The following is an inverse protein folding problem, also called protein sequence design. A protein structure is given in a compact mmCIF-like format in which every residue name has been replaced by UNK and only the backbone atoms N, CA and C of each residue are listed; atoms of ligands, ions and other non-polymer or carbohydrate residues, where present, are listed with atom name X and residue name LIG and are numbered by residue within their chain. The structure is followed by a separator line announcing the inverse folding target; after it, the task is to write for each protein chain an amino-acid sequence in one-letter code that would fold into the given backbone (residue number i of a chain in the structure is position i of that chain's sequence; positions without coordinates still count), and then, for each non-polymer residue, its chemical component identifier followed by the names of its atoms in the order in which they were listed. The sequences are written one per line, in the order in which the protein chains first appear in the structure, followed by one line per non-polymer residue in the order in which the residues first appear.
data_IF_592697736275
#
_entry.id   IF_592697736275
#
_cell.length_a   1.000
_cell.length_b   1.000
_cell.length_c   1.000
_cell.angle_alpha   90.00
_cell.angle_beta   90.00
_cell.angle_gamma   90.00
#
_symmetry.space_group_name_H-M   'P 1'
#
loop_
_entity.id
_entity.type
_entity.pdbx_description
1 polymer ?
#
# COMPACT_ATOMS: atom_id res chain seq x y z
N UNK A 1 5.17 -12.85 -2.74
CA UNK A 1 4.00 -12.44 -2.87
C UNK A 1 3.20 -12.83 -1.78
N UNK A 2 2.69 -13.26 -0.52
CA UNK A 2 2.03 -13.55 0.66
C UNK A 2 2.52 -11.91 1.40
N UNK A 3 2.98 -10.84 1.44
CA UNK A 3 3.56 -10.06 2.59
C UNK A 3 3.16 -8.73 1.95
N UNK A 4 3.06 -8.87 0.25
CA UNK A 4 2.31 -7.34 -0.24
C UNK A 4 0.85 -7.13 0.06
N UNK A 5 0.19 -8.34 -0.04
CA UNK A 5 -1.46 -8.31 0.60
C UNK A 5 -1.56 -7.52 2.06
N UNK A 6 -0.56 -8.09 2.93
CA UNK A 6 -0.93 -7.55 4.38
C UNK A 6 -0.63 -6.29 4.40
N UNK A 7 0.39 -5.40 3.74
CA UNK A 7 0.60 -4.00 3.19
C UNK A 7 -0.49 -3.09 3.06
N UNK A 8 -1.35 -3.92 2.24
CA UNK A 8 -2.43 -2.97 1.52
C UNK A 8 -3.57 -2.85 2.89
N UNK A 9 -3.80 -4.16 3.30
CA UNK A 9 -5.04 -3.96 4.14
C UNK A 9 -4.79 -2.75 5.04
N UNK A 10 -3.68 -2.28 5.81
CA UNK A 10 -3.15 -1.12 6.61
C UNK A 10 -3.80 -0.06 5.79
N UNK A 11 -3.71 0.26 4.81
CA UNK A 11 -4.70 1.04 4.11
C UNK A 11 -5.66 1.34 3.64
N UNK A 12 -6.46 0.45 4.07
CA UNK A 12 -7.88 0.65 3.85
C UNK A 12 -8.18 0.98 5.04
N UNK A 13 -8.05 1.31 5.96
CA UNK A 13 -8.43 2.31 7.29
C UNK A 13 -7.78 3.42 6.68
N UNK A 14 -8.41 3.82 5.72
CA UNK A 14 -7.98 5.41 5.30
C UNK A 14 -8.53 6.84 6.29
N UNK A 15 -7.34 6.66 6.75
CA UNK A 15 -6.93 8.69 7.23
C UNK A 15 -5.80 8.45 6.50
N UNK A 16 -6.35 9.10 5.13
CA UNK A 16 -6.00 9.65 3.92
C UNK A 16 -5.30 11.71 5.08
N UNK A 17 -4.11 11.17 5.66
CA UNK A 17 -2.84 11.88 5.95
C UNK A 17 -2.03 12.28 4.78
N UNK A 18 -2.37 13.08 3.67
CA UNK A 18 -1.72 13.52 2.50
C UNK A 18 -0.88 14.67 3.61
N UNK A 19 0.65 13.92 3.59
CA UNK A 19 1.56 15.02 4.45
C UNK A 19 3.09 15.05 3.24
N UNK A 20 2.98 15.22 2.01
CA UNK A 20 4.19 15.42 1.59
C UNK A 20 4.74 17.00 1.92
N UNK A 21 6.12 17.25 2.09
CA UNK A 21 6.44 18.83 2.58
C UNK A 21 6.95 19.13 3.63
N UNK A 22 8.48 18.84 3.60
CA UNK A 22 9.02 19.18 4.60
C UNK A 22 8.83 20.84 5.56
N UNK A 23 8.52 20.54 6.85
CA UNK A 23 8.22 21.39 7.83
C UNK A 23 9.46 22.18 8.58
N UNK A 24 9.20 23.57 8.28
CA UNK A 24 9.91 24.28 9.38
C UNK A 24 9.16 24.33 10.68
N UNK A 25 10.01 24.68 11.39
CA UNK A 25 9.57 24.93 12.85
C UNK A 25 8.43 25.38 13.19
N UNK A 26 8.09 26.31 12.12
CA UNK A 26 6.79 27.03 12.44
C UNK A 26 5.55 26.88 12.45
N UNK A 27 5.20 25.44 11.49
CA UNK A 27 3.90 25.60 11.30
C UNK A 27 3.10 24.38 12.09
N UNK A 28 4.38 23.42 13.14
CA UNK A 28 3.54 23.23 14.12
C UNK A 28 2.85 23.74 15.22
N UNK A 29 3.57 24.95 15.42
CA UNK A 29 2.46 25.90 16.46
C UNK A 29 1.16 26.43 15.65
N UNK A 30 1.17 26.43 14.64
CA UNK A 30 -0.49 27.22 13.92
C UNK A 30 -0.96 26.10 13.57
N UNK A 31 -1.17 24.36 13.40
CA UNK A 31 -1.44 23.47 13.73
C UNK A 31 -2.88 23.60 14.98
N UNK A 32 -1.51 23.55 15.88
CA UNK A 32 -2.08 23.33 17.55
C UNK A 32 -3.36 24.59 18.00
N UNK A 33 -2.63 25.68 17.38
CA UNK A 33 -3.83 26.51 18.26
C UNK A 33 -5.38 26.68 17.45
N UNK A 34 -5.22 26.31 16.48
CA UNK A 34 -6.76 25.96 15.43
C UNK A 34 -7.33 25.40 15.92
N UNK A 35 -6.69 23.88 16.32
CA UNK A 35 -7.47 23.01 16.69
C UNK A 35 -7.61 23.19 18.17
N UNK A 36 -7.06 23.73 19.08
CA UNK A 36 -7.69 24.15 20.62
C UNK A 36 -8.64 24.69 20.41
N UNK A 37 -8.46 25.95 19.58
CA UNK A 37 -9.77 27.12 19.44
C UNK A 37 -10.94 26.60 19.13
N UNK A 38 -11.02 25.35 17.79
CA UNK A 38 -12.27 24.65 17.64
C UNK A 38 -12.82 23.94 18.80
N UNK A 39 -12.00 23.57 19.44
CA UNK A 39 -12.35 23.13 20.84
C UNK A 39 -13.14 23.89 22.02
N UNK A 40 -12.46 25.09 21.63
CA UNK A 40 -13.40 25.50 23.22
C UNK A 40 -14.55 26.21 22.66
N UNK A 41 -14.99 26.60 21.13
CA UNK A 41 -16.06 26.77 20.36
C UNK A 41 -17.01 25.65 20.87
N UNK A 42 -16.76 24.48 20.30
CA UNK A 42 -17.62 23.65 20.66
C UNK A 42 -17.94 23.21 22.04
N UNK A 43 -17.01 23.76 23.14
CA UNK A 43 -17.39 23.69 24.04
C UNK A 43 -18.38 24.26 24.76
N UNK A 44 -18.25 25.77 24.21
CA UNK A 44 -18.94 26.97 24.57
C UNK A 44 -20.45 26.84 24.00
N UNK A 45 -20.38 26.10 22.94
CA UNK A 45 -21.94 25.16 21.94
C UNK A 45 -22.37 24.14 23.31
N UNK A 46 -21.75 23.55 23.52
CA UNK A 46 -22.29 22.77 24.39
C UNK A 46 -22.86 23.15 25.61
N UNK A 47 -22.26 23.83 26.43
CA UNK A 47 -22.12 24.97 27.38
C UNK A 47 -24.17 25.50 27.32
N UNK A 48 -24.02 26.46 25.63
CA UNK A 48 -25.18 27.05 25.41
C UNK A 48 -26.57 26.22 25.14
N UNK A 49 -25.73 24.54 24.76
CA UNK A 49 -27.16 23.93 24.61
C UNK A 49 -26.57 22.46 24.46
N UNK A 50 -27.02 21.79 25.80
CA UNK A 50 -26.38 20.65 26.50
C UNK A 50 -27.43 19.34 25.83
N UNK A 51 -28.29 19.84 25.41
CA UNK A 51 -29.59 18.97 24.93
C UNK A 51 -29.56 18.45 23.48
N UNK A 52 -28.18 18.99 22.33
CA UNK A 52 -27.79 18.89 21.33
C UNK A 52 -26.84 17.44 20.87
N UNK A 53 -27.60 16.53 20.25
CA UNK A 53 -26.65 15.40 20.52
C UNK A 53 -25.29 15.52 19.90
N UNK A 54 -25.84 16.30 18.35
CA UNK A 54 -24.54 16.35 17.32
C UNK A 54 -23.35 17.01 17.98
N UNK A 55 -23.45 18.40 18.83
CA UNK A 55 -22.17 18.74 19.60
C UNK A 55 -21.43 17.56 20.25
N UNK A 56 -22.25 16.55 20.53
CA UNK A 56 -21.27 15.91 21.44
C UNK A 56 -20.62 15.14 20.39
N UNK A 57 -21.51 14.41 19.68
CA UNK A 57 -21.01 13.55 18.59
C UNK A 57 -19.88 14.39 17.99
N UNK A 58 -19.63 15.70 17.43
CA UNK A 58 -18.79 16.40 16.59
C UNK A 58 -17.22 16.39 17.59
N UNK A 59 -17.89 16.62 19.21
CA UNK A 59 -16.34 16.94 20.09
C UNK A 59 -16.06 15.57 19.76
N UNK A 60 -16.53 14.29 20.00
CA UNK A 60 -16.15 13.25 20.17
C UNK A 60 -15.56 12.92 19.15
N UNK A 61 -15.89 13.09 17.91
CA UNK A 61 -15.02 12.83 16.76
C UNK A 61 -13.56 14.18 17.01
N UNK A 62 -13.41 14.67 17.59
CA UNK A 62 -12.43 15.83 17.91
C UNK A 62 -11.66 14.96 18.83
N UNK A 63 -11.99 14.09 19.97
CA UNK A 63 -10.94 13.53 20.72
C UNK A 63 -10.76 12.27 20.25
N UNK A 64 -11.41 11.96 19.22
CA UNK A 64 -10.70 10.84 18.04
C UNK A 64 -9.69 11.02 17.66
N UNK A 65 -9.75 12.16 16.86
CA UNK A 65 -8.48 12.44 16.04
C UNK A 65 -7.18 12.86 17.07
N UNK A 66 -7.33 13.05 18.15
CA UNK A 66 -6.46 13.51 19.16
C UNK A 66 -6.11 12.49 20.07
N UNK A 67 -6.48 11.05 19.57
CA UNK A 67 -6.29 10.10 20.29
C UNK A 67 -6.74 9.81 21.66
N UNK A 68 -8.02 10.88 22.27
CA UNK A 68 -8.01 11.01 23.66
C UNK A 68 -9.38 9.94 23.49
N UNK A 69 -9.47 8.88 23.52
CA UNK A 69 -10.48 7.68 23.58
C UNK A 69 -11.23 7.75 24.87
N UNK A 70 -11.14 8.08 26.06
CA UNK A 70 -11.98 7.69 26.88
C UNK A 70 -12.66 9.01 26.73
N UNK A 71 -12.48 10.41 26.23
CA UNK A 71 -13.57 11.74 26.00
C UNK A 71 -14.14 11.99 25.11
N UNK A 72 -13.68 10.72 24.08
CA UNK A 72 -14.67 10.19 22.62
C UNK A 72 -15.66 9.72 23.11
N UNK A 73 -15.30 8.15 23.81
CA UNK A 73 -16.57 7.42 24.34
C UNK A 73 -17.54 8.40 25.16
N UNK A 74 -16.93 9.25 25.82
CA UNK A 74 -17.89 9.36 27.22
C UNK A 74 -18.76 10.80 26.18
N UNK A 75 -18.41 11.19 25.37
CA UNK A 75 -19.20 12.32 24.71
C UNK A 75 -19.86 11.17 23.77
N UNK A 76 -19.38 10.35 22.65
CA UNK A 76 -20.51 9.55 21.69
C UNK A 76 -21.73 8.96 22.67
N UNK A 77 -21.50 8.21 24.17
CA UNK A 77 -22.20 7.72 24.44
C UNK A 77 -23.41 8.89 25.04
N UNK A 78 -23.33 9.88 25.04
CA UNK A 78 -23.77 11.64 25.72
C UNK A 78 -24.60 11.51 24.28
N UNK A 79 -24.65 11.58 23.41
CA UNK A 79 -25.32 11.87 21.79
C UNK A 79 -26.20 10.75 21.44
N UNK A 80 -25.49 9.34 22.04
CA UNK A 80 -26.63 8.09 21.77
C UNK A 80 -27.72 8.65 23.26
N UNK A 81 -27.25 8.69 24.29
CA UNK A 81 -28.73 8.77 24.81
C UNK A 81 -29.41 10.03 24.84
N UNK A 82 -29.56 11.14 24.34
CA UNK A 82 -29.92 11.66 23.83
C UNK A 82 -30.89 11.64 22.89
N UNK A 83 -29.86 11.42 21.91
CA UNK A 83 -30.96 10.56 20.20
C UNK A 83 -30.20 9.35 20.21
N UNK A 84 -30.87 8.16 20.17
CA UNK A 84 -30.85 6.19 20.18
C UNK A 84 -30.97 6.50 18.73
N UNK A 85 -31.48 7.09 17.94
CA UNK A 85 -32.41 7.16 16.82
C UNK A 85 -31.02 7.32 15.98
N UNK A 86 -30.19 7.88 16.12
CA UNK A 86 -29.37 8.78 14.86
C UNK A 86 -28.18 7.81 14.79
N UNK A 87 -28.38 6.68 13.16
CA UNK A 87 -26.87 5.98 12.85
C UNK A 87 -25.67 6.42 12.91
N UNK A 88 -25.57 7.61 12.96
CA UNK A 88 -24.63 8.52 13.15
C UNK A 88 -23.22 8.51 13.99
N UNK A 89 -23.88 8.30 15.32
CA UNK A 89 -23.74 7.97 16.56
C UNK A 89 -22.77 6.88 17.14
N UNK A 90 -23.37 5.62 16.39
CA UNK A 90 -22.74 4.42 16.09
C UNK A 90 -21.99 4.07 15.36
N UNK A 91 -21.62 4.70 14.14
CA UNK A 91 -20.89 4.57 13.37
C UNK A 91 -19.42 5.65 13.76
N UNK A 92 -19.54 6.59 14.58
CA UNK A 92 -18.78 7.25 15.56
C UNK A 92 -18.06 6.60 16.41
N UNK A 93 -19.15 5.45 17.39
CA UNK A 93 -18.55 5.05 18.25
C UNK A 93 -17.72 3.41 17.76
N UNK A 94 -18.11 3.14 16.54
CA UNK A 94 -17.81 2.17 15.79
C UNK A 94 -15.88 2.61 15.55
N UNK A 95 -15.92 3.72 15.44
CA UNK A 95 -14.43 4.02 14.63
C UNK A 95 -13.45 4.32 16.17
N UNK A 96 -14.22 5.33 17.11
CA UNK A 96 -13.59 4.75 18.68
C UNK A 96 -13.08 2.99 18.97
N UNK A 97 -13.79 2.38 18.65
CA UNK A 97 -13.47 1.08 19.31
C UNK A 97 -12.38 0.15 18.45
N UNK A 98 -12.62 0.74 16.96
CA UNK A 98 -11.86 -0.28 16.23
C UNK A 98 -10.17 0.74 16.17
N UNK A 99 -10.06 1.65 16.52
CA UNK A 99 -8.72 2.71 16.99
C UNK A 99 -8.32 2.19 17.99
N UNK A 100 -9.07 1.52 19.32
CA UNK A 100 -8.53 1.07 20.40
C UNK A 100 -8.53 -0.05 20.14
N UNK A 101 -8.19 -0.89 19.32
CA UNK A 101 -7.80 -2.42 19.07
C UNK A 101 -8.95 -3.33 19.34
N UNK A 102 -10.30 -2.49 19.04
CA UNK A 102 -11.57 -3.68 19.82
C UNK A 102 -12.65 -4.20 18.50
N UNK A 103 -12.16 -5.20 18.17
CA UNK A 103 -13.37 -4.80 16.35
C UNK A 103 -14.23 -5.40 17.30
N UNK A 104 -14.54 -6.59 17.98
CA UNK A 104 -16.05 -6.89 18.03
C UNK A 104 -16.74 -5.59 18.39
N UNK A 105 -16.36 -4.61 19.18
CA UNK A 105 -17.58 -3.99 19.77
C UNK A 105 -17.40 -2.97 18.39
N UNK A 106 -16.30 -2.43 17.94
CA UNK A 106 -16.70 -1.71 16.56
C UNK A 106 -17.62 -2.50 15.93
N UNK A 107 -17.92 -3.81 15.67
CA UNK A 107 -19.10 -4.46 14.65
C UNK A 107 -20.27 -4.16 15.55
N UNK A 108 -20.39 -4.75 16.62
CA UNK A 108 -21.85 -4.31 17.79
C UNK A 108 -22.20 -3.21 17.26
N UNK A 109 -21.65 -1.85 17.38
CA UNK A 109 -21.83 -0.42 17.15
C UNK A 109 -22.11 -0.38 15.67
N UNK A 110 -21.42 -1.19 14.89
CA UNK A 110 -21.84 -0.63 13.67
C UNK A 110 -23.28 -1.56 12.80
N UNK A 111 -23.07 -2.52 13.19
CA UNK A 111 -24.40 -3.41 13.69
C UNK A 111 -25.91 -2.90 14.22
N UNK A 112 -25.54 -1.84 15.13
CA UNK A 112 -26.34 -0.89 15.94
C UNK A 112 -26.77 0.21 15.37
N UNK A 113 -25.55 0.67 14.00
CA UNK A 113 -26.06 1.88 13.21
C UNK A 113 -27.39 1.43 11.73
N UNK A 114 -26.62 0.58 11.16
CA UNK A 114 -27.23 -0.58 10.16
C UNK A 114 -28.98 -0.92 10.54
N UNK A 115 -29.13 -1.51 11.93
CA UNK A 115 -30.30 -1.72 12.25
C UNK A 115 -31.16 -0.32 12.57
N UNK A 116 -30.18 0.58 13.15
CA UNK A 116 -31.09 2.05 13.26
C UNK A 116 -31.28 2.33 11.95
N UNK A 117 -30.27 2.54 11.11
CA UNK A 117 -30.75 3.15 9.71
C UNK A 117 -30.12 1.83 8.58
N UNK A 118 -31.10 1.39 8.09
CA UNK A 118 -31.01 0.68 7.14
C UNK A 118 -30.46 0.84 6.07
N UNK A 119 -30.67 2.44 5.36
CA UNK A 119 -30.55 3.35 4.42
C UNK A 119 -28.57 3.75 4.52
N UNK A 120 -28.26 3.27 5.87
CA UNK A 120 -26.82 4.09 5.60
C UNK A 120 -25.51 3.38 5.48
N UNK A 121 -25.49 4.32 3.67
CA UNK A 121 -24.00 3.55 3.20
C UNK A 121 -22.78 3.38 3.89
N UNK A 122 -22.51 4.96 4.66
CA UNK A 122 -21.46 4.69 5.40
C UNK A 122 -21.39 3.92 6.45
N UNK A 123 -22.44 3.35 7.28
CA UNK A 123 -22.19 2.13 7.82
C UNK A 123 -21.94 1.16 7.26
N UNK A 124 -23.14 0.56 6.30
CA UNK A 124 -22.84 -0.39 5.57
C UNK A 124 -21.34 -0.55 4.78
N UNK A 125 -20.28 0.29 4.34
CA UNK A 125 -19.28 0.54 3.77
C UNK A 125 -18.00 -0.12 4.64
N UNK A 126 -18.69 0.59 6.24
CA UNK A 126 -17.50 0.69 7.61
C UNK A 126 -17.80 -0.35 7.68
N UNK A 127 -18.80 -1.36 8.07
CA UNK A 127 -19.05 -3.30 8.45
C UNK A 127 -18.79 -3.62 7.37
N UNK A 128 -18.63 -3.73 5.91
CA UNK A 128 -18.13 -4.39 5.06
C UNK A 128 -16.60 -4.71 5.46
N UNK A 129 -15.94 -3.21 5.62
CA UNK A 129 -14.11 -3.08 5.59
C UNK A 129 -14.36 -4.13 6.65
N UNK A 130 -15.17 -3.84 8.43
CA UNK A 130 -14.29 -4.98 8.92
C UNK A 130 -14.57 -6.07 8.76
N UNK A 131 -15.41 -6.34 8.36
CA UNK A 131 -15.81 -7.73 8.20
C UNK A 131 -14.87 -8.24 7.22
N UNK A 132 -14.17 -7.90 6.41
CA UNK A 132 -12.67 -7.92 5.33
C UNK A 132 -11.77 -8.15 6.10
N UNK A 133 -11.82 -7.45 7.64
CA UNK A 133 -10.18 -7.07 7.82
C UNK A 133 -9.94 -8.38 9.11
N UNK A 134 -11.22 -8.63 9.84
CA UNK A 134 -11.73 -9.79 10.36
C UNK A 134 -12.01 -11.23 9.37
N UNK A 135 -11.54 -11.27 8.17
CA UNK A 135 -11.90 -12.61 7.15
C UNK A 135 -13.29 -13.14 7.26
N UNK A 136 -14.43 -12.39 7.99
CA UNK A 136 -15.58 -13.07 7.52
C UNK A 136 -16.25 -12.55 6.62
N UNK A 137 -15.89 -13.19 4.70
CA UNK A 137 -15.75 -13.00 3.87
C UNK A 137 -17.27 -13.25 3.81
N UNK A 138 -18.07 -14.04 3.98
CA UNK A 138 -19.80 -14.34 3.68
C UNK A 138 -20.50 -12.65 4.34
N UNK A 139 -19.97 -12.13 5.52
CA UNK A 139 -20.84 -11.14 6.01
C UNK A 139 -20.59 -10.30 5.08
N UNK A 140 -19.04 -10.06 4.77
CA UNK A 140 -18.80 -8.98 4.21
C UNK A 140 -19.25 -8.65 2.69
N UNK A 141 -19.68 -9.62 2.17
CA UNK A 141 -20.15 -9.97 0.61
C UNK A 141 -21.52 -9.69 1.17
N UNK A 142 -22.32 -10.10 1.72
CA UNK A 142 -23.61 -9.85 2.25
C UNK A 142 -23.85 -8.92 2.53
N UNK A 143 -22.86 -8.16 2.72
CA UNK A 143 -22.80 -6.24 3.23
C UNK A 143 -22.99 -5.45 2.52
N UNK A 144 -21.73 -5.64 1.34
CA UNK A 144 -21.29 -5.36 0.21
C UNK A 144 -22.74 -5.18 -0.70
N UNK A 145 -23.15 -6.34 -0.98
CA UNK A 145 -24.52 -6.23 -1.58
C UNK A 145 -25.48 -5.42 -1.65
N UNK A 146 -25.79 -5.53 -0.32
CA UNK A 146 -27.08 -4.45 0.75
C UNK A 146 -26.34 -3.10 0.37
N UNK A 147 -25.12 -2.94 0.22
CA UNK A 147 -25.04 -1.28 0.30
C UNK A 147 -25.00 -0.84 -1.57
N UNK A 148 -24.75 -2.14 -2.33
CA UNK A 148 -24.78 -1.56 -3.67
C UNK A 148 -26.25 -1.60 -4.15
N UNK A 149 -26.75 -2.38 -3.65
CA UNK A 149 -28.42 -2.12 -4.10
C UNK A 149 -28.97 -0.71 -3.57
N UNK A 150 -28.67 -0.05 -2.56
CA UNK A 150 -28.93 1.20 -2.08
C UNK A 150 -27.62 2.11 -2.82
N UNK A 151 -26.63 2.19 -3.43
CA UNK A 151 -25.41 2.90 -4.20
C UNK A 151 -24.78 1.88 -5.29
N UNK A 152 -25.54 1.79 -6.16
CA UNK A 152 -24.72 1.00 -7.40
C UNK A 152 -23.14 1.86 -7.90
N UNK A 153 -23.04 2.99 -7.59
CA UNK A 153 -21.93 3.76 -7.83
C UNK A 153 -20.92 3.60 -6.91
N UNK A 154 -20.86 3.20 -5.98
CA UNK A 154 -19.88 3.00 -4.85
C UNK A 154 -18.72 2.19 -5.25
N UNK A 155 -17.54 2.90 -5.92
CA UNK A 155 -16.23 2.27 -6.11
C UNK A 155 -15.23 1.40 -5.01
N UNK A 156 -15.81 1.98 -4.17
CA UNK A 156 -14.69 1.78 -2.82
C UNK A 156 -15.77 -0.16 -2.31
N UNK A 157 -16.92 -0.16 -2.50
CA UNK A 157 -18.01 -1.12 -2.17
C UNK A 157 -16.84 -2.29 -2.92
N UNK A 158 -16.66 -2.18 -4.99
CA UNK A 158 -16.71 -3.30 -5.22
C UNK A 158 -15.03 -3.60 -5.08
N UNK A 159 -14.36 -2.90 -4.72
CA UNK A 159 -12.49 -2.92 -4.49
C UNK A 159 -13.03 -3.59 -3.33
N UNK A 160 -13.85 -3.06 -1.65
CA UNK A 160 -13.71 -4.10 -1.06
C UNK A 160 -13.75 -5.46 -1.17
N UNK A 161 -14.94 -5.76 -1.80
CA UNK A 161 -15.40 -6.91 -2.17
C UNK A 161 -14.40 -8.29 -2.96
N UNK A 162 -13.76 -7.22 -4.62
CA UNK A 162 -12.85 -7.46 -5.00
C UNK A 162 -11.33 -8.32 -4.07
N UNK A 163 -11.07 -7.45 -3.32
CA UNK A 163 -10.27 -7.73 -2.00
C UNK A 163 -10.18 -8.62 -0.93
N UNK A 164 -11.05 -8.98 -1.18
CA UNK A 164 -12.02 -10.41 -0.22
C UNK A 164 -12.20 -11.81 -1.29
N UNK A 165 -12.35 -11.64 -2.44
CA UNK A 165 -12.13 -12.33 -3.63
C UNK A 165 -11.11 -12.81 -4.12
N UNK A 166 -10.08 -11.56 -3.91
CA UNK A 166 -8.25 -12.18 -4.18
C UNK A 166 -8.12 -12.44 -2.75
N UNK A 167 -8.06 -12.65 -1.49
CA UNK A 167 -7.64 -13.35 -0.52
C UNK A 167 -7.87 -14.92 -0.54
N UNK A 168 -9.36 -15.36 -1.54
CA UNK A 168 -10.00 -16.23 -1.45
C UNK A 168 -9.44 -17.33 -2.36
N UNK A 169 -8.72 -16.36 -3.25
CA UNK A 169 -8.15 -16.96 -4.57
C UNK A 169 -9.51 -16.96 -5.94
N UNK A 170 -10.45 -16.41 -5.44
CA UNK A 170 -11.30 -15.92 -6.82
C UNK A 170 -10.77 -14.59 -7.96
N UNK A 171 -9.76 -15.08 -8.57
CA UNK A 171 -9.27 -13.86 -9.43
C UNK A 171 -10.42 -13.36 -10.23
N UNK A 172 -11.19 -14.22 -10.99
CA UNK A 172 -12.27 -13.94 -12.28
C UNK A 172 -13.21 -12.74 -11.45
N UNK A 173 -13.97 -13.39 -10.48
CA UNK A 173 -14.75 -12.15 -9.95
C UNK A 173 -14.23 -10.60 -9.29
N UNK A 174 -12.75 -11.32 -8.79
CA UNK A 174 -12.24 -9.82 -8.25
C UNK A 174 -11.43 -9.70 -9.44
N UNK A 175 -11.08 -9.40 -10.79
CA UNK A 175 -11.02 -8.83 -11.53
C UNK A 175 -12.28 -7.78 -12.26
N UNK A 176 -13.49 -8.48 -12.20
CA UNK A 176 -14.64 -8.19 -12.50
C UNK A 176 -15.22 -6.38 -11.74
N UNK A 177 -15.06 -7.18 -10.00
CA UNK A 177 -15.50 -5.69 -9.16
C UNK A 177 -13.96 -4.75 -9.69
N UNK A 178 -13.07 -5.34 -9.71
CA UNK A 178 -11.93 -3.79 -9.49
C UNK A 178 -11.92 -3.24 -11.07
N UNK A 179 -12.73 -3.68 -12.35
CA UNK A 179 -12.91 -2.95 -13.24
C UNK A 179 -13.99 -2.17 -12.91
N UNK A 180 -15.44 -2.90 -11.94
CA UNK A 180 -16.62 -1.83 -11.64
C UNK A 180 -15.95 -0.70 -10.52
N UNK A 181 -14.99 -0.80 -9.67
CA UNK A 181 -14.21 0.18 -9.32
C UNK A 181 -14.03 0.92 -9.90
N UNK A 182 -12.91 0.45 -11.10
CA UNK A 182 -12.45 1.94 -11.74
C UNK A 182 -12.95 2.88 -12.56
N UNK A 183 -14.24 2.14 -13.37
CA UNK A 183 -15.46 2.64 -13.76
C UNK A 183 -16.32 3.70 -13.09
N UNK A 184 -16.42 3.14 -12.20
CA UNK A 184 -17.24 4.31 -10.78
C UNK A 184 -16.66 5.64 -10.55
N UNK A 185 -14.96 4.82 -10.81
CA UNK A 185 -14.45 6.35 -9.72
C UNK A 185 -13.27 6.46 -10.27
N UNK A 186 -12.81 6.89 -12.13
CA UNK A 186 -11.76 7.07 -12.69
C UNK A 186 -10.40 7.58 -11.67
N UNK A 187 -10.34 7.55 -10.61
CA UNK A 187 -9.14 8.33 -9.50
C UNK A 187 -9.17 7.06 -8.25
N UNK A 188 -9.19 5.65 -8.92
CA UNK A 188 -8.98 5.03 -7.69
C UNK A 188 -7.73 4.12 -8.27
N UNK A 189 -6.96 4.79 -7.68
CA UNK A 189 -5.96 4.43 -7.60
C UNK A 189 -5.11 2.89 -7.24
N UNK A 190 -5.89 2.65 -6.13
CA UNK A 190 -5.57 1.05 -5.52
C UNK A 190 -6.12 0.45 -6.42
N UNK A 191 -6.64 0.78 -7.02
CA UNK A 191 -8.13 -0.38 -7.76
C UNK A 191 -7.23 -0.84 -9.07
N UNK A 192 -6.60 0.20 -9.76
CA UNK A 192 -5.75 0.43 -10.81
C UNK A 192 -4.38 -0.55 -10.29
N UNK A 193 -4.08 0.01 -9.61
CA UNK A 193 -2.54 -0.95 -8.90
C UNK A 193 -2.76 -2.12 -9.14
N UNK A 194 -3.78 -2.97 -8.68
CA UNK A 194 -4.42 -4.25 -8.12
C UNK A 194 -4.18 -4.90 -9.46
N UNK A 195 -5.36 -4.08 -10.24
CA UNK A 195 -5.46 -4.25 -11.77
C UNK A 195 -4.12 -4.75 -12.42
N UNK A 196 -3.25 -3.63 -12.33
CA UNK A 196 -1.98 -3.78 -13.01
C UNK A 196 -1.20 -5.31 -12.70
N UNK A 197 -1.15 -5.48 -11.27
CA UNK A 197 -0.52 -6.89 -10.75
C UNK A 197 -0.83 -7.98 -11.53
N UNK A 198 -2.40 -8.18 -10.97
CA UNK A 198 -2.97 -9.02 -11.66
C UNK A 198 -2.99 -9.49 -13.74
N UNK A 199 -2.92 -8.20 -14.40
CA UNK A 199 -2.87 -8.68 -15.47
C UNK A 199 -1.19 -8.38 -15.79
N UNK A 200 -0.26 -8.18 -14.58
CA UNK A 200 1.00 -8.37 -14.87
C UNK A 200 2.16 -9.93 -14.64
N UNK A 201 1.59 -10.54 -13.42
CA UNK A 201 1.50 -11.97 -13.36
C UNK A 201 1.23 -12.80 -14.53
N UNK A 202 0.23 -12.48 -15.60
CA UNK A 202 0.13 -13.31 -16.40
C UNK A 202 0.79 -12.57 -17.29
N UNK A 203 1.79 -11.90 -17.81
CA UNK A 203 2.39 -11.00 -18.84
C UNK A 203 1.39 -10.16 -19.97
N UNK A 204 -0.24 -10.09 -19.91
CA UNK A 204 -0.99 -9.21 -20.06
C UNK A 204 -0.47 -7.71 -20.51
N UNK A 205 -0.61 -7.36 -21.65
CA UNK A 205 -0.70 -6.24 -22.11
C UNK A 205 -1.53 -5.15 -21.71
N UNK A 206 -2.80 -5.66 -20.96
CA UNK A 206 -3.75 -4.94 -19.80
C UNK A 206 -2.94 -4.02 -18.55
N UNK A 207 -1.79 -5.19 -18.41
CA UNK A 207 -1.04 -4.35 -17.30
C UNK A 207 -0.33 -3.29 -17.26
N UNK A 208 0.11 -3.16 -18.55
CA UNK A 208 0.46 -1.41 -18.62
C UNK A 208 -0.49 -0.54 -18.73
N UNK A 209 -1.65 -0.50 -19.25
CA UNK A 209 -2.71 0.15 -19.35
C UNK A 209 -2.93 0.63 -18.22
N UNK A 210 -3.34 -0.45 -17.09
CA UNK A 210 -3.57 -0.27 -15.82
C UNK A 210 -2.40 0.42 -14.65
N UNK A 211 -1.73 0.31 -15.06
CA UNK A 211 -0.38 0.87 -14.25
C UNK A 211 0.26 2.07 -14.96
N UNK A 212 -0.16 2.37 -15.82
CA UNK A 212 -0.22 4.27 -16.84
C UNK A 212 -1.02 4.67 -16.18
N UNK A 213 -2.49 3.97 -15.72
CA UNK A 213 -3.42 4.97 -15.28
C UNK A 213 -2.99 5.47 -14.13
N UNK A 214 -2.91 4.04 -12.52
CA UNK A 214 -2.09 4.65 -11.66
C UNK A 214 -0.92 5.67 -11.48
N UNK A 215 0.05 5.47 -12.51
CA UNK A 215 0.71 6.53 -12.64
C UNK A 215 0.32 7.99 -12.86
N UNK A 216 -0.93 8.36 -14.32
CA UNK A 216 -1.59 9.76 -14.31
C UNK A 216 -1.65 9.75 -13.01
N UNK A 217 -2.44 9.39 -11.97
CA UNK A 217 -3.14 9.96 -10.58
C UNK A 217 -1.51 10.21 -9.44
N UNK A 218 -0.38 9.27 -9.62
CA UNK A 218 0.36 9.31 -8.78
C UNK A 218 1.75 9.10 -9.37
N UNK A 219 2.36 10.12 -10.49
CA UNK A 219 3.67 10.10 -10.95
C UNK A 219 4.84 9.17 -10.54
N UNK A 220 5.08 9.01 -9.27
CA UNK A 220 5.87 8.82 -8.57
C UNK A 220 5.68 7.95 -7.81
N UNK A 221 4.85 7.05 -7.69
CA UNK A 221 4.15 6.03 -7.41
C UNK A 221 5.60 4.77 -7.43
N UNK A 222 5.79 4.41 -6.15
CA UNK A 222 7.23 3.38 -6.08
C UNK A 222 6.30 1.57 -6.63
N UNK A 223 5.55 1.87 -6.17
CA UNK A 223 4.83 0.42 -6.23
C UNK A 223 4.83 0.22 -7.92
N UNK A 224 3.70 1.71 -8.37
CA UNK A 224 3.38 1.86 -9.50
C UNK A 224 4.28 1.31 -10.89
N UNK A 225 5.34 1.79 -10.64
CA UNK A 225 6.94 2.29 -11.60
C UNK A 225 7.14 0.92 -11.27
N UNK A 226 7.80 0.36 -10.06
CA UNK A 226 8.27 -0.63 -9.82
C UNK A 226 7.50 -2.04 -10.65
N UNK A 227 6.41 -2.15 -10.41
CA UNK A 227 5.61 -2.91 -11.50
C UNK A 227 5.68 -2.58 -12.68
N UNK A 228 5.36 -1.60 -13.42
CA UNK A 228 5.36 -1.89 -14.49
C UNK A 228 6.50 -1.90 -15.24
N UNK A 229 8.00 -1.43 -14.64
CA UNK A 229 8.95 -1.76 -14.96
C UNK A 229 9.45 -3.33 -15.02
N UNK A 230 8.91 -4.11 -14.14
CA UNK A 230 9.20 -5.44 -14.07
C UNK A 230 8.10 -6.27 -15.11
N UNK A 231 7.12 -5.55 -15.72
CA UNK A 231 6.41 -6.02 -16.56
C UNK A 231 6.72 -5.89 -17.66
N UNK A 232 7.41 -4.69 -18.20
CA UNK A 232 8.56 -4.42 -19.13
C UNK A 232 9.41 -5.54 -19.72
N UNK A 233 10.03 -5.93 -18.55
CA UNK A 233 11.40 -6.48 -18.58
C UNK A 233 10.86 -8.45 -18.86
N UNK A 234 9.99 -8.53 -18.17
CA UNK A 234 9.29 -9.98 -18.62
C UNK A 234 8.51 -9.99 -19.82
N UNK A 235 8.03 -9.02 -20.56
CA UNK A 235 7.72 -9.11 -21.98
C UNK A 235 8.39 -8.19 -22.69
N UNK A 236 10.03 -8.20 -22.04
CA UNK A 236 11.27 -8.24 -23.43
C UNK A 236 11.36 -6.62 -23.53
N UNK A 237 10.85 -5.84 -23.10
CA UNK A 237 10.59 -4.48 -23.37
C UNK A 237 12.03 -3.63 -22.72
N UNK A 238 12.45 -3.96 -22.91
CA UNK A 238 13.71 -3.58 -22.09
C UNK A 238 14.20 -2.37 -22.33
N UNK A 239 14.16 -1.42 -23.49
CA UNK A 239 14.17 -0.12 -22.99
C UNK A 239 13.02 0.44 -22.36
N UNK A 240 12.35 0.21 -22.64
CA UNK A 240 11.00 0.57 -21.56
C UNK A 240 10.95 0.46 -20.39
N UNK A 241 11.88 -1.17 -19.82
CA UNK A 241 12.14 -1.36 -18.58
C UNK A 241 13.04 -0.23 -18.04
N UNK A 242 13.89 0.00 -18.82
CA UNK A 242 15.13 0.55 -17.87
C UNK A 242 14.79 2.17 -17.80
N UNK A 243 14.00 2.42 -18.76
CA UNK A 243 13.54 4.13 -18.82
C UNK A 243 12.80 4.13 -17.34
N UNK A 244 11.62 3.01 -17.51
CA UNK A 244 10.84 2.83 -16.19
C UNK A 244 11.44 3.23 -14.99
N UNK A 245 12.68 2.06 -14.89
CA UNK A 245 13.37 2.03 -13.45
C UNK A 245 14.40 3.33 -13.10
N UNK A 246 14.38 3.89 -14.13
CA UNK A 246 15.54 5.37 -14.52
C UNK A 246 13.98 6.40 -13.52
N UNK A 247 13.35 6.58 -13.82
CA UNK A 247 11.66 7.30 -13.57
C UNK A 247 12.27 6.89 -11.76
N UNK A 248 12.00 5.70 -11.99
CA UNK A 248 11.76 4.80 -10.28
C UNK A 248 13.11 5.49 -9.22
N UNK A 249 14.45 5.22 -10.18
CA UNK A 249 15.56 5.39 -8.84
C UNK A 249 15.73 7.17 -8.98
N UNK A 250 15.07 8.16 -9.63
CA UNK A 250 14.79 9.26 -9.65
C UNK A 250 13.71 9.59 -8.00
N UNK A 251 12.87 8.86 -8.39
CA UNK A 251 11.52 9.32 -7.25
C UNK A 251 12.32 8.55 -6.38
N UNK A 252 12.03 7.74 -5.61
CA UNK A 252 13.01 6.84 -4.07
C UNK A 252 14.59 6.61 -4.96
N UNK A 253 15.69 7.73 -4.08
CA UNK A 253 16.74 7.41 -4.25
C UNK A 253 16.95 6.19 -3.32
N UNK A 254 16.47 5.90 -2.57
CA UNK A 254 16.46 4.64 -1.37
C UNK A 254 16.32 3.21 -2.26
N UNK A 255 15.71 3.51 -2.97
CA UNK A 255 15.11 1.70 -3.13
C UNK A 255 15.98 1.16 -4.36
N UNK A 256 16.62 0.47 -3.77
CA UNK A 256 18.32 -0.07 -4.21
C UNK A 256 17.57 -1.16 -5.65
N UNK A 257 16.65 -1.86 -5.56
CA UNK A 257 15.99 -2.93 -6.89
C UNK A 257 15.83 -1.91 -8.26
N UNK A 258 15.83 -0.82 -8.29
CA UNK A 258 15.90 -0.37 -9.30
C UNK A 258 17.14 0.14 -9.82
N UNK A 259 18.19 -0.15 -9.56
CA UNK A 259 19.39 -0.12 -10.00
C UNK A 259 19.87 -1.37 -10.32
N UNK A 260 18.98 -2.43 -9.63
CA UNK A 260 19.74 -4.12 -9.53
C UNK A 260 19.14 -4.36 -10.45
N UNK A 261 17.44 -3.87 -10.89
CA UNK A 261 16.84 -4.62 -12.38
C UNK A 261 17.81 -3.46 -13.58
N UNK A 262 18.02 -2.79 -13.40
CA UNK A 262 19.04 -2.22 -14.76
C UNK A 262 20.15 -2.92 -14.89
N UNK A 263 20.82 -3.39 -13.77
CA UNK A 263 21.82 -4.22 -14.05
C UNK A 263 22.02 -5.54 -14.37
N UNK A 264 20.71 -6.34 -14.08
CA UNK A 264 20.18 -7.76 -14.26
C UNK A 264 19.66 -7.35 -16.01
N UNK A 265 19.11 -6.44 -16.21
CA UNK A 265 18.78 -6.24 -17.99
C UNK A 265 19.80 -5.84 -18.91
N UNK A 266 21.22 -5.22 -18.59
CA UNK A 266 22.45 -5.03 -18.91
C UNK A 266 23.03 -6.33 -18.80
N UNK A 267 23.23 -7.03 -17.38
CA UNK A 267 24.12 -8.50 -17.61
C UNK A 267 23.03 -9.56 -18.27
N UNK A 268 22.16 -10.26 -18.50
CA UNK A 268 21.33 -10.92 -18.88
C UNK A 268 20.75 -10.58 -20.24
N UNK A 269 20.39 -9.99 -20.72
CA UNK A 269 19.47 -9.49 -22.04
C UNK A 269 20.40 -8.71 -23.38
N UNK A 270 20.66 -7.85 -22.42
CA UNK A 270 21.68 -6.55 -23.19
C UNK A 270 23.25 -7.05 -23.29
N UNK A 271 23.70 -7.90 -22.19
CA UNK A 271 24.90 -8.52 -22.20
C UNK A 271 26.21 -6.84 -22.26
N UNK A 272 25.60 -6.18 -21.95
CA UNK A 272 26.82 -4.68 -21.62
C UNK A 272 27.29 -4.90 -20.10
N UNK A 273 28.54 -6.28 -20.12
CA UNK A 273 28.53 -5.99 -18.34
C UNK A 273 29.36 -4.70 -17.96
N UNK A 274 30.31 -4.03 -18.69
CA UNK A 274 30.23 -2.77 -18.13
C UNK A 274 29.21 -2.15 -17.32
N UNK A 275 28.09 -1.91 -17.91
CA UNK A 275 26.60 -1.32 -17.30
C UNK A 275 26.39 -1.91 -16.74
N UNK A 276 26.12 -3.11 -16.74
CA UNK A 276 25.96 -4.11 -15.48
C UNK A 276 26.71 -3.87 -14.29
N UNK A 277 27.66 -4.37 -14.05
CA UNK A 277 28.75 -4.00 -12.84
C UNK A 277 28.42 -2.34 -12.83
N UNK A 278 28.31 -1.28 -13.09
CA UNK A 278 27.35 0.25 -12.95
C UNK A 278 26.35 0.41 -12.27
N UNK A 279 25.46 -0.52 -12.59
CA UNK A 279 24.30 -0.38 -11.87
C UNK A 279 24.28 -1.18 -10.64
N UNK A 280 24.89 -2.13 -10.89
CA UNK A 280 24.76 -3.27 -9.32
C UNK A 280 25.95 -2.78 -8.44
N UNK A 281 26.73 -1.56 -8.80
CA UNK A 281 27.56 -0.72 -8.02
C UNK A 281 26.61 0.57 -6.86
N UNK A 282 25.84 0.83 -7.99
CA UNK A 282 24.88 1.66 -7.55
C UNK A 282 23.66 1.10 -6.39
N UNK A 283 23.09 -0.32 -6.87
CA UNK A 283 22.57 -0.84 -5.74
C UNK A 283 23.24 -0.84 -4.33
N UNK A 284 24.66 -1.74 -4.78
CA UNK A 284 25.27 -1.80 -3.40
C UNK A 284 25.72 -0.53 -2.34
N UNK A 285 25.39 0.99 -3.34
CA UNK A 285 25.31 1.86 -2.65
C UNK A 285 24.53 2.16 -1.66
N UNK A 286 23.12 2.03 -1.85
CA UNK A 286 22.09 1.87 -1.73
C UNK A 286 22.15 1.18 -0.36
N UNK A 287 22.64 -0.24 -0.63
CA UNK A 287 22.39 -1.06 0.09
C UNK A 287 23.56 -2.19 0.62
N UNK A 288 24.66 -1.71 0.78
CA UNK A 288 26.09 -2.28 1.26
C UNK A 288 25.57 -3.87 1.82
N UNK A 289 24.55 -4.26 2.44
CA UNK A 289 24.22 -5.59 2.66
C UNK A 289 23.49 -6.56 1.35
N UNK A 290 23.08 -5.97 0.26
CA UNK A 290 22.37 -6.55 -0.82
C UNK A 290 23.70 -7.87 -1.53
N UNK A 291 23.41 -9.01 -1.11
CA UNK A 291 24.50 -10.30 -1.42
C UNK A 291 24.36 -10.36 -2.95
N UNK A 292 23.27 -10.44 -3.03
CA UNK A 292 22.87 -10.67 -4.54
C UNK A 292 23.38 -9.62 -5.52
N UNK A 293 23.19 -8.00 -5.49
CA UNK A 293 24.53 -7.13 -6.14
C UNK A 293 25.50 -7.66 -6.60
N UNK A 294 26.18 -8.07 -4.77
CA UNK A 294 27.67 -8.09 -5.37
C UNK A 294 28.13 -9.32 -6.10
N UNK A 295 26.67 -10.68 -5.95
CA UNK A 295 26.97 -11.77 -6.86
C UNK A 295 26.93 -11.54 -8.29
N UNK A 296 25.66 -10.93 -8.49
CA UNK A 296 25.50 -10.32 -9.71
C UNK A 296 27.01 -9.49 -10.86
N UNK A 297 27.49 -8.62 -9.76
CA UNK A 297 28.71 -7.40 -10.38
C UNK A 297 29.33 -8.29 -10.52
N UNK A 298 29.96 -9.73 -9.64
CA UNK A 298 30.78 -10.46 -9.66
C UNK A 298 31.06 -11.11 -11.14
N UNK A 299 29.52 -11.62 -10.99
CA UNK A 299 29.19 -12.24 -12.56
C UNK A 299 29.45 -11.31 -13.69
N UNK A 300 29.23 -9.87 -13.65
CA UNK A 300 29.47 -9.34 -14.46
C UNK A 300 30.87 -8.86 -14.86
N UNK A 301 31.57 -9.04 -14.11
CA UNK A 301 33.39 -8.82 -14.07
C UNK A 301 33.63 -10.22 -14.65
N UNK A 302 33.27 -11.51 -14.00
CA UNK A 302 33.92 -12.56 -14.75
C UNK A 302 33.52 -12.61 -16.13
N UNK A 303 32.52 -12.41 -16.65
CA UNK A 303 32.26 -12.10 -18.19
C UNK A 303 33.04 -10.85 -19.05
N UNK A 304 33.31 -10.15 -17.98
CA UNK A 304 34.21 -9.03 -18.51
C UNK A 304 35.45 -9.48 -18.66
N UNK A 305 36.04 -10.67 -18.11
CA UNK A 305 37.27 -11.39 -17.95
C UNK A 305 38.03 -10.54 -17.20
N UNK A 306 37.67 -9.71 -15.75
CA UNK A 306 38.20 -9.00 -14.70
C UNK A 306 38.07 -9.97 -13.53
N UNK A 307 38.45 -10.77 -13.30
CA UNK A 307 38.25 -12.15 -12.60
C UNK A 307 39.17 -12.35 -11.52
N UNK A 308 39.68 -10.66 -10.60
CA UNK A 308 40.04 -10.21 -9.67
C UNK A 308 38.85 -9.88 -8.84
N UNK A 309 38.67 -8.72 -9.61
CA UNK A 309 37.26 -8.18 -9.38
C UNK A 309 36.26 -9.11 -8.92
N UNK A 310 36.11 -10.37 -10.22
CA UNK A 310 34.84 -11.18 -10.05
C UNK A 310 35.14 -11.65 -8.86
N UNK A 311 36.15 -12.32 -8.56
CA UNK A 311 36.89 -13.23 -6.71
C UNK A 311 36.12 -12.55 -6.08
N UNK A 312 36.17 -10.82 -5.87
CA UNK A 312 36.85 -9.95 -4.35
C UNK A 312 34.61 -9.67 -4.25
N UNK A 313 34.24 -9.87 -5.48
CA UNK A 313 32.91 -9.59 -5.38
C UNK A 313 32.07 -11.02 -4.54
N UNK A 314 32.39 -12.34 -5.38
CA UNK A 314 31.75 -13.45 -4.86
C UNK A 314 32.53 -13.80 -3.18
N UNK A 315 33.49 -13.38 -3.02
CA UNK A 315 34.27 -13.33 -1.68
C UNK A 315 32.71 -12.70 -0.87
N UNK A 316 32.76 -11.03 -0.88
CA UNK A 316 32.34 -10.12 -0.60
C UNK A 316 30.38 -10.91 -0.54
N UNK A 317 30.22 -10.99 -1.13
CA UNK A 317 28.94 -12.05 -1.15
C UNK A 317 28.52 -13.05 0.02
N UNK A 318 29.37 -14.00 -0.14
CA UNK A 318 29.58 -15.21 0.86
C UNK A 318 29.79 -14.30 2.47
N UNK A 319 30.51 -13.32 2.64
CA UNK A 319 30.68 -13.05 3.50
C UNK A 319 29.59 -12.11 4.58
N UNK A 320 28.69 -11.44 3.86
CA UNK A 320 27.12 -10.97 3.76
C UNK A 320 26.16 -12.56 4.35
N UNK A 321 26.10 -13.34 2.94
CA UNK A 321 25.30 -14.25 3.02
C UNK A 321 26.08 -15.52 2.87
N UNK A 322 26.40 -16.33 4.05
CA UNK A 322 27.32 -17.66 3.91
C UNK A 322 26.33 -18.77 3.50
N UNK A 323 27.51 -19.27 2.53
CA UNK A 323 26.42 -20.57 1.91
C UNK A 323 26.07 -20.27 0.90
N UNK A 324 25.79 -18.75 0.07
CA UNK A 324 25.25 -18.67 -1.41
C UNK A 324 25.80 -19.38 -2.33
N UNK A 325 24.78 -20.51 -2.24
CA UNK A 325 25.39 -21.76 -3.73
C UNK A 325 25.85 -21.12 -5.13
N UNK A 326 25.55 -19.90 -5.61
CA UNK A 326 26.00 -19.01 -6.44
C UNK A 326 27.66 -18.31 -6.74
N UNK A 327 27.29 -18.13 -5.62
CA UNK A 327 29.08 -17.47 -4.89
C UNK A 327 29.83 -18.47 -4.91
N UNK A 328 29.14 -19.52 -4.80
CA UNK A 328 30.47 -20.68 -4.38
C UNK A 328 30.71 -21.02 -5.75
N UNK A 329 30.01 -21.20 -6.31
CA UNK A 329 29.64 -21.64 -7.99
C UNK A 329 30.62 -20.93 -9.10
N UNK A 330 30.67 -19.76 -8.61
CA UNK A 330 31.67 -18.65 -9.24
C UNK A 330 33.15 -18.77 -8.94
N UNK A 331 33.31 -18.99 -7.56
CA UNK A 331 34.60 -18.89 -6.94
C UNK A 331 35.10 -20.39 -7.46
N UNK A 332 34.30 -20.87 -7.68
CA UNK A 332 34.97 -22.56 -8.37
C UNK A 332 35.34 -21.99 -9.91
N UNK A 333 34.28 -21.92 -10.46
CA UNK A 333 34.72 -21.45 -11.89
C UNK A 333 35.60 -21.15 -12.32
N UNK A 334 36.04 -19.72 -11.55
CA UNK A 334 37.22 -19.28 -11.62
C UNK A 334 38.42 -19.84 -10.98
N UNK A 335 38.59 -20.74 -10.40
CA UNK A 335 39.75 -21.69 -10.26
C UNK A 335 39.86 -23.09 -11.06
N UNK A 336 39.07 -23.09 -11.51
CA UNK A 336 39.25 -24.33 -12.79
C UNK A 336 40.02 -23.35 -13.79
N UNK A 337 39.06 -21.63 -14.37
CA UNK A 337 40.13 -21.47 -15.36
C UNK A 337 41.27 -20.83 -14.86
N UNK A 338 41.73 -20.75 -13.51
CA UNK A 338 43.65 -20.88 -13.28
C UNK A 338 44.15 -21.59 -13.33
N UNK A 339 43.77 -22.95 -13.30
CA UNK A 339 44.00 -24.12 -13.13
C UNK A 339 44.64 -24.49 -14.65
N UNK A 340 43.85 -23.89 -15.95
CA UNK A 340 44.02 -24.08 -17.26
C UNK A 340 45.06 -23.00 -17.77
N UNK A 341 46.05 -22.09 -17.24
CA UNK A 341 46.65 -21.73 -17.64
C UNK A 341 48.04 -21.62 -17.12
#
# INVERSE_FOLDING_TARGET
MKNLVFCLLLCVIGLSSCRSGGKTSGDQMQGGDTTRMKLEVLNQQIESDVSNPELYNRRAKFYLFDHQFDKALKDVHKAISINPGNSVYYVTLSDIYLLMGKPDDSRDALNKAVSTNPGDTEALLKLSKLYLIVKDYKNCYITVRKLLELDNGNATAYFTRAIGLLEQGDTIHAVDDLKQAVDKNQEYYDAYVQLGELYAVKKDPMAELYLKNALKLRPKSREALYMLGLHFQETGKYPQALATYQILAKADTSFREASYNQGYIYLVYLKDFPKAAQFFSESIQKDPGYYEAYFNRGYAYELAGDYKKAYDDYQKSLKIKVNYDKAVEGLNRLDRNRSKK
#
